data_IF_921608429788
#
_entry.id   IF_921608429788
#
_cell.length_a   1.000
_cell.length_b   1.000
_cell.length_c   1.000
_cell.angle_alpha   90.00
_cell.angle_beta   90.00
_cell.angle_gamma   90.00
#
_symmetry.space_group_name_H-M   'P 1'
#
loop_
_entity.id
_entity.type
_entity.pdbx_description
1 polymer ?
#
# COMPACT_ATOMS: atom_id res chain seq x y z
N UNK A 1 -1.72 13.87 -5.35
CA UNK A 1 -1.76 14.36 -4.70
C UNK A 1 -2.37 16.27 -3.55
N UNK A 2 -3.98 15.83 -4.22
CA UNK A 2 -5.01 16.22 -3.35
C UNK A 2 -5.20 15.73 -1.59
N UNK A 3 -4.91 14.83 -1.42
CA UNK A 3 -4.68 14.70 -0.15
C UNK A 3 -3.70 14.87 1.21
N UNK A 4 -2.67 15.18 0.61
CA UNK A 4 -1.73 15.80 1.24
C UNK A 4 -1.66 17.34 0.92
N UNK A 5 -2.04 17.63 0.12
CA UNK A 5 -2.41 19.27 -0.02
C UNK A 5 -3.37 20.04 1.00
N UNK A 6 -4.74 18.99 1.26
CA UNK A 6 -5.56 19.08 1.90
C UNK A 6 -4.93 19.23 3.53
N UNK A 7 -4.31 18.30 3.50
CA UNK A 7 -3.23 17.67 4.86
C UNK A 7 -2.67 18.69 5.24
N UNK A 8 -1.84 19.69 4.26
CA UNK A 8 -0.97 20.65 4.59
C UNK A 8 -1.59 22.09 4.67
N UNK A 9 -3.04 22.20 4.07
CA UNK A 9 -3.35 23.43 4.41
C UNK A 9 -4.60 23.10 5.55
N UNK A 10 -5.36 21.91 6.40
CA UNK A 10 -5.67 22.38 7.22
C UNK A 10 -4.94 21.47 8.81
N UNK A 11 -3.66 21.45 8.74
CA UNK A 11 -2.84 21.33 9.17
C UNK A 11 -3.30 19.74 10.75
N UNK A 12 -3.95 18.63 9.56
CA UNK A 12 -4.20 17.98 10.13
C UNK A 12 -3.73 16.61 9.93
N UNK A 13 -2.54 16.73 10.31
CA UNK A 13 -1.45 15.46 9.85
C UNK A 13 -2.11 13.70 10.39
N UNK A 14 -2.71 13.72 11.21
CA UNK A 14 -3.33 12.76 11.77
C UNK A 14 -4.26 11.35 10.67
N UNK A 15 -4.66 12.81 9.38
CA UNK A 15 -5.35 12.03 8.08
C UNK A 15 -4.11 11.46 7.15
N UNK A 16 -2.96 11.60 7.51
CA UNK A 16 -2.09 10.58 6.75
C UNK A 16 -2.08 9.30 7.08
N UNK A 17 -1.85 9.46 8.59
CA UNK A 17 -1.81 8.33 9.72
C UNK A 17 -3.15 7.06 8.99
N UNK A 18 -3.97 7.53 9.23
CA UNK A 18 -5.89 7.37 8.94
C UNK A 18 -5.32 6.65 7.50
N UNK A 19 -4.88 7.42 6.28
CA UNK A 19 -4.90 6.88 5.04
C UNK A 19 -3.96 5.72 5.10
N UNK A 20 -3.01 5.94 5.84
CA UNK A 20 -1.83 4.71 5.51
C UNK A 20 -2.39 3.25 6.27
N UNK A 21 -3.16 3.74 7.15
CA UNK A 21 -3.39 2.39 8.27
C UNK A 21 -4.28 1.46 7.35
N UNK A 22 -5.54 2.43 6.75
CA UNK A 22 -6.16 1.67 5.76
C UNK A 22 -5.64 1.37 4.70
N UNK A 23 -4.94 1.88 3.98
CA UNK A 23 -3.85 1.03 2.54
C UNK A 23 -3.40 -0.16 2.76
N UNK A 24 -2.69 -0.31 4.32
CA UNK A 24 -1.76 -1.23 4.37
C UNK A 24 -3.10 -2.55 4.88
N UNK A 25 -4.11 -1.65 5.59
CA UNK A 25 -5.12 -2.96 5.98
C UNK A 25 -6.26 -3.45 4.50
N UNK A 26 -6.34 -2.77 3.58
CA UNK A 26 -6.19 -3.39 2.18
C UNK A 26 -5.78 -4.06 1.79
N UNK A 27 -4.01 -3.33 1.72
CA UNK A 27 -3.43 -4.04 0.83
C UNK A 27 -3.24 -5.97 1.39
N UNK A 28 -3.59 -5.81 2.90
CA UNK A 28 -3.12 -7.27 4.21
C UNK A 28 -4.38 -8.12 3.50
N UNK A 29 -5.67 -7.45 3.35
CA UNK A 29 -6.51 -8.22 2.87
C UNK A 29 -6.75 -8.57 1.57
N UNK A 30 -6.07 -7.90 0.66
CA UNK A 30 -5.99 -7.89 -0.79
C UNK A 30 -4.57 -9.41 -1.00
N UNK A 31 -3.70 -9.23 -0.19
CA UNK A 31 -2.66 -10.46 -0.21
C UNK A 31 -3.07 -11.75 0.48
N UNK A 32 -4.18 -11.49 1.60
CA UNK A 32 -4.41 -12.77 2.24
C UNK A 32 -5.64 -14.07 1.48
N UNK A 33 -6.50 -13.06 0.52
CA UNK A 33 -7.17 -13.49 -0.25
C UNK A 33 -6.02 -15.12 -1.57
N UNK A 34 -5.11 -14.66 -1.76
CA UNK A 34 -4.09 -15.17 -2.43
C UNK A 34 -3.75 -16.39 -1.85
N UNK A 35 -3.64 -16.82 -0.14
CA UNK A 35 -3.60 -17.67 0.85
C UNK A 35 -4.92 -18.47 0.65
N UNK A 36 -6.08 -17.94 0.86
CA UNK A 36 -7.23 -18.96 0.50
C UNK A 36 -7.71 -19.41 -1.03
N UNK A 37 -7.21 -18.90 -1.42
CA UNK A 37 -7.67 -18.76 -2.96
C UNK A 37 -6.39 -18.86 -3.94
N UNK A 38 -5.77 -19.99 -4.88
CA UNK A 38 -4.63 -20.07 -5.28
C UNK A 38 -4.35 -18.92 -6.98
N UNK A 39 -6.44 -18.68 -7.25
CA UNK A 39 -6.32 -17.68 -8.41
C UNK A 39 -5.91 -16.12 -8.35
N UNK A 40 -6.17 -16.30 -6.81
CA UNK A 40 -5.90 -14.65 -5.97
C UNK A 40 -4.43 -13.87 -5.76
N UNK A 41 -3.77 -15.28 -6.15
CA UNK A 41 -2.32 -15.17 -5.49
C UNK A 41 -1.99 -14.00 -6.52
N UNK A 42 -1.06 -12.96 -6.04
CA UNK A 42 0.25 -11.94 -7.06
C UNK A 42 0.46 -12.78 -7.94
N UNK A 43 1.27 -14.00 -7.41
CA UNK A 43 2.12 -14.73 -8.17
C UNK A 43 1.10 -15.80 -8.94
N UNK A 44 0.96 -16.38 -10.03
CA UNK A 44 -0.25 -17.25 -10.59
C UNK A 44 0.79 -18.05 -12.01
N UNK A 45 -0.07 -18.75 -12.45
CA UNK A 45 0.09 -19.71 -13.76
C UNK A 45 0.40 -18.64 -14.92
N UNK A 46 -0.88 -17.56 -14.93
CA UNK A 46 -0.47 -16.22 -16.00
C UNK A 46 0.07 -15.49 -15.59
N UNK A 47 1.11 -15.16 -16.89
CA UNK A 47 2.65 -14.70 -16.35
C UNK A 47 1.41 -12.65 -16.46
N UNK A 48 0.69 -12.51 -17.15
CA UNK A 48 0.51 -11.32 -17.54
C UNK A 48 -0.11 -10.47 -16.25
N UNK A 49 -1.10 -11.53 -16.18
CA UNK A 49 -2.06 -11.24 -14.43
C UNK A 49 -0.86 -11.15 -13.51
N UNK A 50 -0.06 -11.96 -13.31
CA UNK A 50 0.95 -11.64 -12.12
C UNK A 50 1.90 -10.16 -12.20
N UNK A 51 2.36 -9.90 -13.55
CA UNK A 51 3.17 -8.65 -13.93
C UNK A 51 1.98 -7.46 -13.86
N UNK A 52 0.94 -7.73 -14.11
CA UNK A 52 -0.22 -6.46 -13.11
C UNK A 52 -0.51 -6.34 -11.98
N UNK A 53 -0.42 -7.47 -11.13
CA UNK A 53 -0.21 -7.39 -9.61
C UNK A 53 0.56 -7.06 -8.80
N UNK A 54 1.96 -7.50 -9.47
CA UNK A 54 3.18 -7.58 -8.96
C UNK A 54 3.46 -5.56 -9.61
N UNK A 55 2.67 -5.00 -10.42
CA UNK A 55 3.07 -3.55 -10.72
C UNK A 55 2.22 -2.84 -9.72
N UNK A 56 0.60 -3.62 -9.13
CA UNK A 56 -0.13 -2.56 -8.10
C UNK A 56 0.77 -2.27 -6.94
N UNK A 57 1.29 -4.05 -6.52
CA UNK A 57 1.99 -3.80 -5.02
C UNK A 57 2.79 -3.28 -4.69
N UNK A 58 4.14 -2.95 -6.62
CA UNK A 58 5.01 -1.91 -6.27
C UNK A 58 4.21 -0.44 -6.26
N UNK A 59 3.09 -0.24 -6.74
CA UNK A 59 2.66 0.93 -6.55
C UNK A 59 2.23 1.15 -5.02
N UNK A 60 1.28 0.10 -4.12
CA UNK A 60 1.56 0.19 -2.79
C UNK A 60 2.38 0.56 -2.06
N UNK A 61 3.45 -0.48 -1.97
CA UNK A 61 5.17 -0.24 -1.52
C UNK A 61 5.45 1.22 -1.65
N UNK A 62 5.60 1.97 -2.43
CA UNK A 62 6.12 3.60 -2.85
C UNK A 62 5.02 4.19 -1.80
N UNK A 63 3.85 4.27 -2.19
CA UNK A 63 2.98 5.30 -1.41
C UNK A 63 2.69 4.53 0.21
N UNK A 64 3.22 3.10 0.83
CA UNK A 64 3.65 3.51 2.12
C UNK A 64 4.50 4.12 2.92
N UNK A 65 6.07 3.64 1.93
CA UNK A 65 7.60 4.12 2.06
C UNK A 65 7.64 5.14 2.19
N UNK A 66 6.75 6.45 1.53
CA UNK A 66 6.84 7.90 1.24
C UNK A 66 6.01 8.58 2.32
N UNK A 67 4.64 7.67 2.47
CA UNK A 67 4.04 8.42 3.74
C UNK A 67 4.67 8.24 4.84
N UNK A 68 4.75 6.47 5.40
CA UNK A 68 5.89 6.54 6.60
C UNK A 68 7.83 7.66 6.78
N UNK A 69 7.60 7.93 5.65
CA UNK A 69 8.97 8.54 5.87
C UNK A 69 8.58 10.08 6.26
N UNK A 70 7.52 10.52 5.26
CA UNK A 70 6.71 11.93 5.73
C UNK A 70 6.38 11.91 7.31
N UNK A 71 6.03 10.88 7.96
CA UNK A 71 5.84 10.76 9.05
C UNK A 71 7.11 10.20 10.29
N UNK A 72 8.46 10.28 9.65
CA UNK A 72 9.80 10.18 10.50
C UNK A 72 9.69 8.68 10.74
N UNK A 73 8.96 8.02 10.35
CA UNK A 73 8.87 6.09 10.62
C UNK A 73 9.69 5.81 9.33
N UNK A 74 10.79 4.26 9.93
CA UNK A 74 11.11 3.89 9.24
C UNK A 74 10.45 2.75 8.39
N UNK A 75 10.53 2.51 7.22
CA UNK A 75 10.08 1.79 6.31
C UNK A 75 10.88 0.51 5.91
N UNK A 76 11.25 -0.84 6.77
CA UNK A 76 12.18 -1.82 6.48
C UNK A 76 11.88 -2.51 5.27
N UNK A 77 13.25 -2.89 4.51
CA UNK A 77 12.75 -3.92 3.50
C UNK A 77 12.24 -5.33 3.90
N UNK A 78 12.65 -5.53 5.03
CA UNK A 78 12.27 -7.32 5.97
C UNK A 78 12.03 -6.49 7.06
N UNK A 79 10.65 -7.22 7.56
CA UNK A 79 10.29 -6.59 9.01
C UNK A 79 10.85 -8.31 9.81
#
# INVERSE_FOLDING_TARGET
SELLESICESFEAHRLTYYLTDLAARFHRYFNLGVKDAANRIVTGDMNLSVARLALVAGVRIVLRNGLNLLGVSAPDKM
#
